data_IF_764795119701
#
_entry.id   IF_764795119701
#
_cell.length_a   1.000
_cell.length_b   1.000
_cell.length_c   1.000
_cell.angle_alpha   90.00
_cell.angle_beta   90.00
_cell.angle_gamma   90.00
#
_symmetry.space_group_name_H-M   'P 1'
#
loop_
_entity.id
_entity.type
_entity.pdbx_description
1 polymer ?
#
# COMPACT_ATOMS: atom_id res chain seq x y z
N UNK A 1 27.80 22.67 -76.94
CA UNK A 1 26.39 23.08 -77.49
C UNK A 1 25.46 22.79 -76.21
N UNK A 2 24.94 24.13 -75.41
CA UNK A 2 24.20 24.67 -74.30
C UNK A 2 24.65 24.08 -72.94
N UNK A 3 25.07 24.82 -71.98
CA UNK A 3 23.68 25.85 -71.13
C UNK A 3 22.70 24.63 -70.70
N UNK A 4 22.86 24.69 -69.18
CA UNK A 4 23.17 25.58 -67.85
C UNK A 4 21.64 25.10 -66.80
N UNK A 5 22.02 25.73 -65.32
CA UNK A 5 20.76 26.04 -65.13
C UNK A 5 20.14 25.03 -63.78
N UNK A 6 20.31 25.22 -62.67
CA UNK A 6 19.18 25.39 -60.96
C UNK A 6 18.29 24.22 -60.41
N UNK A 7 18.96 23.96 -59.29
CA UNK A 7 17.24 23.58 -58.21
C UNK A 7 16.20 24.34 -58.75
N UNK A 8 14.93 23.46 -58.31
CA UNK A 8 13.88 24.25 -57.67
C UNK A 8 13.04 23.31 -57.21
N UNK A 9 12.95 23.63 -55.69
CA UNK A 9 11.96 22.73 -54.81
C UNK A 9 9.96 22.70 -55.12
N UNK A 10 9.70 21.92 -54.74
CA UNK A 10 8.23 22.10 -54.85
C UNK A 10 7.76 20.97 -54.01
N UNK A 11 7.37 21.51 -52.80
CA UNK A 11 6.49 20.46 -51.74
C UNK A 11 5.31 19.72 -52.15
N UNK A 12 4.85 18.54 -51.57
CA UNK A 12 3.19 18.23 -51.54
C UNK A 12 3.38 16.66 -50.09
N UNK A 13 3.35 17.20 -48.95
CA UNK A 13 2.29 16.47 -48.30
C UNK A 13 2.35 15.18 -48.18
N UNK A 14 2.53 15.22 -46.78
CA UNK A 14 1.93 13.74 -45.74
C UNK A 14 0.84 12.88 -46.02
N UNK A 15 1.24 11.65 -45.90
CA UNK A 15 0.32 10.25 -44.54
C UNK A 15 1.37 9.85 -43.92
N UNK A 16 1.22 10.08 -42.56
CA UNK A 16 0.86 9.73 -41.27
C UNK A 16 0.98 8.36 -41.10
N UNK A 17 1.90 7.42 -41.05
CA UNK A 17 1.59 5.84 -40.25
C UNK A 17 2.95 5.77 -39.76
N UNK A 18 2.59 6.72 -38.41
CA UNK A 18 3.68 5.81 -37.43
C UNK A 18 2.77 4.75 -36.59
N UNK A 19 3.24 3.71 -37.18
CA UNK A 19 2.97 2.67 -36.33
C UNK A 19 3.78 2.58 -34.64
N UNK A 20 3.39 2.96 -33.72
CA UNK A 20 3.93 3.50 -32.13
C UNK A 20 3.76 1.60 -31.81
N UNK A 21 5.21 1.48 -32.02
CA UNK A 21 5.53 0.04 -31.07
C UNK A 21 6.11 1.13 -29.79
N UNK A 22 4.68 0.46 -29.33
CA UNK A 22 4.87 0.44 -27.85
C UNK A 22 5.37 -0.07 -26.90
N UNK A 23 6.98 -0.29 -27.08
CA UNK A 23 7.80 -0.40 -26.29
C UNK A 23 7.35 -0.13 -24.85
N UNK A 24 6.74 -0.64 -23.74
CA UNK A 24 7.09 -0.67 -22.55
C UNK A 24 7.97 -1.80 -22.07
N UNK A 25 9.80 -1.14 -21.92
CA UNK A 25 10.47 -1.73 -21.67
C UNK A 25 9.73 -2.14 -20.09
N UNK A 26 10.12 -3.25 -19.63
CA UNK A 26 9.33 -4.43 -18.52
C UNK A 26 9.82 -3.50 -17.00
N UNK A 27 10.07 -2.01 -16.71
CA UNK A 27 10.37 -1.13 -15.56
C UNK A 27 8.34 -0.68 -15.09
N UNK A 28 8.88 -1.38 -13.75
CA UNK A 28 7.92 -1.12 -12.99
C UNK A 28 8.44 -0.02 -12.32
N UNK A 29 7.63 1.55 -12.22
CA UNK A 29 7.73 2.23 -11.18
C UNK A 29 7.64 2.09 -9.61
N UNK A 30 8.61 2.09 -9.06
CA UNK A 30 8.61 2.43 -7.47
C UNK A 30 7.27 2.96 -6.98
N UNK A 31 7.18 2.38 -5.70
CA UNK A 31 5.81 3.55 -5.46
C UNK A 31 6.47 4.70 -4.56
N UNK A 32 5.84 5.89 -4.47
CA UNK A 32 5.75 7.27 -3.89
C UNK A 32 4.53 7.08 -3.05
N UNK A 33 4.77 7.70 -2.07
CA UNK A 33 3.87 8.62 -1.01
C UNK A 33 3.66 9.59 -1.88
N UNK A 34 1.56 9.41 -1.81
CA UNK A 34 0.90 10.48 -2.90
C UNK A 34 0.53 9.60 -4.13
N UNK A 35 0.84 8.35 -4.76
CA UNK A 35 0.55 7.87 -5.89
C UNK A 35 -0.83 7.96 -5.51
N UNK A 36 -1.70 7.39 -6.46
CA UNK A 36 -2.80 7.40 -6.44
C UNK A 36 -3.26 5.78 -7.72
N UNK A 37 -3.52 4.64 -6.68
CA UNK A 37 -3.39 3.68 -7.43
C UNK A 37 -4.53 2.32 -7.21
N UNK A 38 -4.97 1.90 -7.62
CA UNK A 38 -5.97 0.38 -7.44
C UNK A 38 -5.24 -0.01 -6.38
N UNK A 39 -5.47 -1.48 -5.79
CA UNK A 39 -5.02 -2.04 -4.93
C UNK A 39 -4.31 -3.03 -5.94
N UNK A 40 -4.98 -3.54 -6.64
CA UNK A 40 -4.26 -4.23 -7.70
C UNK A 40 -2.74 -4.25 -8.36
N UNK A 41 -2.85 -2.53 -8.71
CA UNK A 41 -1.50 -1.97 -9.17
C UNK A 41 -0.19 -1.70 -7.83
N UNK A 42 -1.00 -1.55 -6.88
CA UNK A 42 -0.07 -1.21 -5.60
C UNK A 42 -0.03 -2.50 -5.60
N UNK A 43 -0.37 -3.97 -5.13
CA UNK A 43 0.33 -4.81 -4.64
C UNK A 43 1.27 -5.25 -6.25
N UNK A 44 0.84 -5.15 -7.12
CA UNK A 44 2.02 -5.21 -8.60
C UNK A 44 3.57 -4.31 -8.02
N UNK A 45 3.36 -3.03 -7.87
CA UNK A 45 4.10 -2.19 -7.78
C UNK A 45 5.29 -2.65 -6.52
N UNK A 46 4.40 -3.07 -5.69
CA UNK A 46 5.16 -3.44 -4.16
C UNK A 46 5.94 -4.69 -3.99
N UNK A 47 5.87 -5.70 -4.76
CA UNK A 47 5.97 -7.18 -4.80
C UNK A 47 7.17 -6.76 -5.73
N UNK A 48 7.16 -6.00 -6.62
CA UNK A 48 8.62 -5.56 -7.89
C UNK A 48 9.39 -5.20 -7.06
N UNK A 49 9.24 -4.46 -5.91
CA UNK A 49 10.32 -3.35 -4.86
C UNK A 49 10.65 -3.74 -3.52
N UNK A 50 11.92 -4.47 -3.94
CA UNK A 50 12.54 -5.18 -2.34
C UNK A 50 12.99 -4.10 -1.70
N UNK A 51 13.07 -3.01 -1.79
CA UNK A 51 14.23 -1.39 -1.14
C UNK A 51 12.79 -0.89 -0.70
N UNK A 52 11.39 -0.86 -0.41
CA UNK A 52 10.52 -0.69 0.25
C UNK A 52 10.18 -1.72 1.20
N UNK A 53 10.49 -1.44 2.57
CA UNK A 53 10.20 -2.14 3.59
C UNK A 53 8.89 -1.97 4.00
N UNK A 54 8.22 -1.05 4.36
CA UNK A 54 6.57 -0.99 4.20
C UNK A 54 6.16 0.35 3.76
N UNK A 55 5.16 0.20 3.29
CA UNK A 55 3.84 1.10 2.37
C UNK A 55 2.85 0.50 2.72
N UNK A 56 1.24 1.03 2.33
CA UNK A 56 0.23 1.28 2.63
C UNK A 56 -0.60 2.28 1.49
N UNK A 57 -1.98 1.38 1.25
CA UNK A 57 -2.90 1.80 0.51
C UNK A 57 -4.09 2.12 1.43
N UNK A 58 -4.41 3.75 1.43
CA UNK A 58 -5.31 4.07 2.25
C UNK A 58 -5.84 4.90 1.68
N UNK A 59 -7.49 4.73 0.69
CA UNK A 59 -8.54 5.40 -0.16
C UNK A 59 -7.38 5.47 -1.21
N UNK A 60 -6.89 4.27 -1.89
CA UNK A 60 -6.18 4.80 -3.24
C UNK A 60 -4.89 5.70 -3.26
N UNK A 61 -4.41 5.92 -2.12
CA UNK A 61 -3.39 6.89 -2.25
C UNK A 61 -2.49 6.01 -0.79
N UNK A 62 -1.46 5.81 -2.22
CA UNK A 62 -0.21 5.23 -1.20
C UNK A 62 0.62 5.99 -0.19
N UNK A 63 0.93 5.02 0.59
CA UNK A 63 1.75 5.60 1.82
C UNK A 63 3.26 4.94 1.86
N UNK A 64 4.44 5.22 1.86
CA UNK A 64 5.61 4.43 1.96
C UNK A 64 6.44 5.40 3.42
N UNK A 65 6.40 4.07 4.26
CA UNK A 65 6.79 4.59 5.81
C UNK A 65 8.33 5.16 5.97
N UNK A 66 8.56 6.27 6.71
CA UNK A 66 9.39 6.09 7.44
C UNK A 66 10.39 5.52 8.19
N UNK A 67 11.23 6.24 8.38
CA UNK A 67 11.97 5.17 9.68
C UNK A 67 11.46 5.17 11.12
N UNK A 68 10.97 4.48 11.77
CA UNK A 68 10.43 4.67 13.34
C UNK A 68 11.57 5.07 14.24
N UNK A 69 11.01 5.42 15.19
CA UNK A 69 11.82 6.25 16.44
C UNK A 69 11.50 5.24 17.49
N UNK A 70 12.87 4.82 18.00
CA UNK A 70 13.00 3.61 19.16
C UNK A 70 11.91 4.47 20.46
N UNK A 71 12.10 5.66 21.02
CA UNK A 71 11.65 6.06 22.25
C UNK A 71 9.70 7.14 21.73
N UNK A 72 9.40 7.00 20.74
CA UNK A 72 8.55 7.48 20.08
C UNK A 72 7.47 6.36 19.50
N UNK A 73 7.72 4.75 19.08
CA UNK A 73 7.16 4.23 18.45
C UNK A 73 7.67 2.55 19.03
N UNK A 74 9.05 2.27 19.01
CA UNK A 74 9.18 1.14 19.17
C UNK A 74 9.06 0.29 20.76
N UNK A 75 9.36 1.41 21.61
CA UNK A 75 9.23 0.95 23.29
C UNK A 75 7.77 0.88 23.44
N UNK A 76 6.96 1.75 23.17
CA UNK A 76 5.24 1.63 23.43
C UNK A 76 4.81 0.41 22.65
N UNK A 77 5.23 0.29 21.03
CA UNK A 77 4.52 -1.14 20.19
C UNK A 77 5.30 -2.27 21.15
N UNK A 78 6.54 -1.82 21.61
CA UNK A 78 6.82 -3.52 22.59
C UNK A 78 5.96 -3.85 23.64
N UNK A 79 5.21 -3.07 24.30
CA UNK A 79 5.13 -2.70 25.11
C UNK A 79 3.29 -3.30 25.26
N UNK A 80 2.78 -2.96 23.92
CA UNK A 80 1.50 -2.77 23.46
C UNK A 80 1.52 -4.57 23.19
N UNK A 81 2.62 -5.36 22.23
CA UNK A 81 3.11 -6.27 21.74
C UNK A 81 2.92 -7.61 23.06
N UNK A 82 3.96 -7.61 24.19
CA UNK A 82 4.03 -7.94 25.72
C UNK A 82 2.68 -8.26 26.24
N UNK A 83 1.75 -7.12 26.28
CA UNK A 83 0.20 -7.22 27.02
C UNK A 83 -0.59 -8.19 26.28
N UNK A 84 -0.70 -8.17 24.48
CA UNK A 84 -1.61 -8.99 24.34
C UNK A 84 -1.07 -10.41 23.52
N UNK A 85 0.58 -10.61 23.54
CA UNK A 85 1.02 -11.95 23.58
C UNK A 85 0.42 -12.91 24.99
N UNK A 86 0.32 -11.72 26.24
CA UNK A 86 0.30 -12.67 27.75
C UNK A 86 -1.01 -12.88 27.23
N UNK A 87 -2.10 -11.75 27.20
CA UNK A 87 -3.70 -11.94 26.93
C UNK A 87 -3.81 -13.32 25.89
N UNK A 88 -3.39 -13.09 24.79
CA UNK A 88 -3.90 -14.58 23.79
C UNK A 88 -3.14 -15.66 24.39
N UNK A 89 -2.40 -15.79 25.16
CA UNK A 89 -1.60 -17.22 25.63
C UNK A 89 -2.84 -18.15 26.68
N UNK A 90 -3.47 -16.97 27.63
CA UNK A 90 -4.77 -17.33 28.32
C UNK A 90 -6.22 -17.17 27.60
N UNK A 91 -6.02 -16.63 26.30
CA UNK A 91 -7.43 -16.47 25.70
C UNK A 91 -7.35 -17.32 24.16
N UNK A 92 -7.69 -18.55 23.90
CA UNK A 92 -7.00 -19.15 22.82
C UNK A 92 -7.83 -18.97 21.64
N UNK A 93 -8.95 -18.45 21.71
CA UNK A 93 -9.38 -17.64 20.40
C UNK A 93 -8.77 -16.69 19.89
N UNK A 94 -8.35 -15.53 20.41
CA UNK A 94 -7.74 -14.53 20.10
C UNK A 94 -6.28 -14.72 19.28
N UNK A 95 -6.16 -14.08 18.06
CA UNK A 95 -5.03 -14.62 17.28
C UNK A 95 -4.29 -12.87 17.41
N UNK A 96 -3.29 -12.76 17.14
CA UNK A 96 -2.48 -11.17 17.11
C UNK A 96 -1.74 -11.47 15.92
N UNK A 97 -1.24 -10.46 15.43
CA UNK A 97 -0.32 -10.24 14.16
C UNK A 97 0.54 -8.98 14.16
N UNK A 98 1.27 -8.78 13.98
CA UNK A 98 2.42 -7.60 13.92
C UNK A 98 2.43 -7.24 12.44
N UNK A 99 2.56 -6.11 12.33
CA UNK A 99 3.18 -5.72 10.79
C UNK A 99 2.85 -6.64 10.09
N UNK A 100 1.54 -7.12 9.50
CA UNK A 100 1.13 -7.50 8.76
C UNK A 100 0.29 -6.98 7.53
N UNK A 101 0.05 -7.50 6.43
CA UNK A 101 -0.62 -6.90 5.44
C UNK A 101 -1.94 -7.16 5.89
N UNK A 102 -3.01 -6.30 5.77
CA UNK A 102 -4.18 -5.97 6.15
C UNK A 102 -5.07 -5.97 4.76
N UNK A 103 -5.94 -6.71 4.24
CA UNK A 103 -6.56 -6.21 3.09
C UNK A 103 -8.45 -6.06 3.32
N UNK A 104 -8.71 -4.55 3.34
CA UNK A 104 -10.24 -4.41 4.15
C UNK A 104 -10.78 -4.37 2.90
N UNK A 105 -10.62 -4.22 1.59
CA UNK A 105 -11.40 -3.30 0.82
C UNK A 105 -10.49 -3.12 -0.50
N UNK A 106 -11.22 -2.82 -1.80
CA UNK A 106 -10.25 -2.64 -3.03
C UNK A 106 -9.81 -1.68 -2.95
N UNK A 107 -9.71 -0.70 -2.25
CA UNK A 107 -9.11 0.75 -2.40
C UNK A 107 -8.46 0.82 -0.77
N UNK A 108 -8.19 -0.17 -0.34
CA UNK A 108 -7.50 0.08 1.35
C UNK A 108 -6.99 -2.04 1.47
N UNK A 109 -5.61 -1.30 1.67
CA UNK A 109 -4.23 -2.28 2.11
C UNK A 109 -3.76 -1.49 3.29
N UNK A 110 -4.01 -1.32 4.51
CA UNK A 110 -3.35 -1.09 5.34
C UNK A 110 -2.19 -2.49 6.00
N UNK A 111 -1.29 -1.76 6.58
CA UNK A 111 -0.46 -2.26 7.53
C UNK A 111 -0.05 -1.99 9.05
N UNK A 112 -1.44 -2.04 10.01
CA UNK A 112 -1.45 -1.97 11.26
C UNK A 112 -0.37 -2.39 11.82
N UNK A 113 -0.03 -1.56 13.19
CA UNK A 113 1.14 -2.03 13.64
C UNK A 113 0.97 -3.66 14.54
N UNK A 114 -0.18 -3.28 15.09
CA UNK A 114 -1.22 -4.61 15.45
C UNK A 114 -2.46 -4.98 14.86
N UNK A 115 -2.39 -6.43 14.74
CA UNK A 115 -4.04 -6.59 14.30
C UNK A 115 -4.33 -7.78 15.02
N UNK A 116 -5.58 -7.52 15.94
CA UNK A 116 -6.28 -8.85 17.01
C UNK A 116 -7.22 -9.30 16.33
N UNK A 117 -7.70 -10.57 15.81
CA UNK A 117 -8.40 -11.18 15.61
C UNK A 117 -9.29 -12.58 16.16
N UNK A 118 -10.30 -12.49 16.07
CA UNK A 118 -10.78 -14.21 16.91
C UNK A 118 -11.24 -15.03 15.75
N UNK A 119 -10.80 -16.49 16.25
CA UNK A 119 -10.85 -17.52 15.35
C UNK A 119 -12.70 -17.71 14.95
N UNK A 120 -13.64 -17.41 14.97
CA UNK A 120 -14.53 -16.91 14.29
C UNK A 120 -15.08 -15.48 13.71
N UNK A 121 -14.30 -14.43 13.96
CA UNK A 121 -14.58 -13.07 13.89
C UNK A 121 -14.98 -12.59 12.40
N UNK A 122 -14.68 -11.67 12.24
CA UNK A 122 -14.93 -11.04 10.89
C UNK A 122 -13.56 -10.83 10.12
N UNK A 123 -12.20 -11.55 10.67
CA UNK A 123 -11.17 -11.55 9.44
C UNK A 123 -10.79 -12.91 9.85
N UNK A 124 -9.92 -13.34 8.50
CA UNK A 124 -9.21 -14.13 7.94
C UNK A 124 -7.99 -14.50 7.74
N UNK A 125 -6.97 -15.43 7.47
CA UNK A 125 -6.17 -15.29 6.39
C UNK A 125 -6.29 -15.61 5.41
N UNK A 126 -5.59 -14.91 4.31
CA UNK A 126 -6.03 -15.73 2.73
C UNK A 126 -5.68 -16.71 2.15
N UNK A 127 -5.93 -17.57 1.19
CA UNK A 127 -5.00 -18.26 0.87
C UNK A 127 -3.25 -17.95 0.46
N UNK A 128 -3.01 -17.00 0.08
CA UNK A 128 -1.59 -16.18 0.05
C UNK A 128 -1.28 -15.24 1.13
N UNK A 129 -1.40 -15.94 3.02
CA UNK A 129 -1.16 -15.62 4.00
C UNK A 129 -1.22 -14.25 4.22
N UNK A 130 -2.30 -13.47 3.66
CA UNK A 130 -2.51 -12.10 3.93
C UNK A 130 -3.57 -12.19 5.26
N UNK A 131 -3.76 -10.89 6.06
CA UNK A 131 -4.99 -11.16 6.58
C UNK A 131 -6.06 -10.34 5.84
N UNK A 132 -7.39 -10.61 6.21
CA UNK A 132 -8.41 -10.01 5.21
C UNK A 132 -10.05 -9.73 5.61
N UNK A 133 -10.18 -9.32 5.25
CA UNK A 133 -11.85 -8.86 6.63
C UNK A 133 -11.46 -7.72 7.44
N UNK A 134 -12.51 -7.65 8.61
CA UNK A 134 -12.18 -6.44 9.68
C UNK A 134 -11.96 -7.32 10.89
N UNK A 135 -10.61 -6.85 11.41
CA UNK A 135 -10.38 -7.26 12.74
C UNK A 135 -10.98 -6.81 14.30
N UNK A 136 -11.30 -7.54 15.17
CA UNK A 136 -11.93 -7.16 15.70
C UNK A 136 -10.99 -5.95 16.73
N UNK A 137 -9.73 -6.01 16.45
CA UNK A 137 -9.14 -4.69 17.17
C UNK A 137 -8.19 -4.25 16.76
N UNK A 138 -7.85 -2.79 16.07
CA UNK A 138 -6.65 -2.72 15.69
C UNK A 138 -5.81 -1.61 16.26
N UNK A 139 -4.42 -2.13 16.57
CA UNK A 139 -3.32 -0.40 17.40
C UNK A 139 -2.77 0.41 16.55
N UNK A 140 -2.74 0.87 16.82
CA UNK A 140 -1.93 2.04 15.89
C UNK A 140 -1.21 3.18 16.91
N UNK A 141 0.26 2.81 16.74
CA UNK A 141 1.54 3.60 17.95
C UNK A 141 1.83 5.08 17.41
N UNK A 142 0.61 5.83 17.48
CA UNK A 142 0.59 7.51 17.12
C UNK A 142 1.73 8.19 17.62
N UNK A 143 2.48 8.66 16.82
CA UNK A 143 3.68 9.66 16.76
C UNK A 143 3.54 10.87 16.21
N UNK A 144 4.04 11.83 16.81
CA UNK A 144 3.04 13.16 17.09
C UNK A 144 2.73 14.10 15.39
N UNK A 145 3.48 13.31 13.96
CA UNK A 145 3.20 13.53 13.12
C UNK A 145 2.41 12.08 12.10
N UNK A 146 2.13 11.28 12.79
CA UNK A 146 1.30 10.44 11.99
C UNK A 146 -0.30 10.56 12.10
N UNK A 147 -0.82 11.91 13.22
CA UNK A 147 -2.02 12.37 13.35
C UNK A 147 -2.85 12.45 12.52
N UNK A 148 -2.53 12.93 11.51
CA UNK A 148 -3.13 13.19 10.37
C UNK A 148 -3.93 11.87 9.17
N UNK A 149 -2.89 10.94 9.33
CA UNK A 149 -2.76 9.49 8.93
C UNK A 149 -3.86 9.01 9.53
N UNK A 150 -4.04 9.08 11.22
CA UNK A 150 -4.35 8.03 11.92
C UNK A 150 -6.30 8.84 11.27
N UNK A 151 -6.32 10.21 11.17
CA UNK A 151 -7.95 9.73 10.88
C UNK A 151 -8.13 9.49 9.87
N UNK A 152 -7.58 9.78 8.70
CA UNK A 152 -8.05 8.52 7.23
C UNK A 152 -8.20 7.35 7.58
N UNK A 153 -6.82 6.30 8.51
CA UNK A 153 -7.35 5.13 8.73
C UNK A 153 -8.26 5.01 9.79
N UNK A 154 -8.84 5.99 10.63
CA UNK A 154 -9.91 5.44 11.88
C UNK A 154 -11.22 5.13 10.87
N UNK A 155 -11.37 6.31 9.65
CA UNK A 155 -12.39 6.59 9.26
C UNK A 155 -12.43 5.12 8.16
N UNK A 156 -11.51 4.90 7.82
CA UNK A 156 -11.44 3.37 7.02
C UNK A 156 -11.47 2.66 7.64
N UNK A 157 -10.96 1.42 9.28
CA UNK A 157 -11.30 0.58 9.99
C UNK A 157 -13.18 0.90 9.91
N UNK A 158 -13.56 1.55 10.64
CA UNK A 158 -14.69 2.40 11.22
C UNK A 158 -15.66 1.96 9.68
N UNK A 159 -15.73 2.04 8.91
CA UNK A 159 -16.48 1.89 7.85
C UNK A 159 -16.08 0.45 7.11
N UNK A 160 -15.43 -0.54 7.45
CA UNK A 160 -15.02 -1.77 7.12
C UNK A 160 -15.41 -2.80 8.22
N UNK A 161 -15.87 -1.89 9.36
CA UNK A 161 -16.50 -2.59 10.79
C UNK A 161 -15.21 -3.28 11.44
N UNK A 162 -14.62 -2.83 11.60
CA UNK A 162 -13.01 -2.98 12.70
C UNK A 162 -13.73 -2.28 13.94
N UNK A 163 -13.99 -3.36 15.02
CA UNK A 163 -14.62 -2.73 16.16
C UNK A 163 -14.56 -1.76 17.16
N UNK A 164 -12.87 -2.13 17.78
CA UNK A 164 -11.93 -1.24 18.24
C UNK A 164 -10.91 -0.63 17.56
N UNK A 165 -10.29 0.70 17.80
CA UNK A 165 -9.26 1.20 17.42
C UNK A 165 -8.41 2.30 18.70
#
# INVERSE_FOLDING_TARGET
MTELIQESVVQQTKVHDSTYSNGTNGYIPSLESGDRLTRAEFERRYQADPDIKKAELIEGVVYVASPVRVRKHGVPHSRIIGWLVVYQSVTPSVNIADNSTLRLDLDNEPQPDVAVWLNDGNAFISGDDYLEGAPELIVEIASSSAAIDLHAKLHVYRRNGVQEY
#
